data_IF_407589817516
#
_entry.id   IF_407589817516
#
_cell.length_a   1.000
_cell.length_b   1.000
_cell.length_c   1.000
_cell.angle_alpha   90.00
_cell.angle_beta   90.00
_cell.angle_gamma   90.00
#
_symmetry.space_group_name_H-M   'P 1'
#
loop_
_entity.id
_entity.type
_entity.pdbx_description
1 polymer ?
#
# COMPACT_ATOMS: atom_id res chain seq x y z
N UNK A 1 29.69 -2.23 -12.08
CA UNK A 1 28.58 -3.03 -11.65
C UNK A 1 28.97 -3.58 -10.01
N UNK A 2 28.53 -2.95 -9.30
CA UNK A 2 28.41 -3.40 -8.21
C UNK A 2 28.12 -4.70 -8.04
N UNK A 3 28.91 -5.62 -7.37
CA UNK A 3 29.09 -6.67 -7.45
C UNK A 3 27.66 -7.21 -6.40
N UNK A 4 26.96 -6.66 -5.45
CA UNK A 4 26.18 -6.90 -4.22
C UNK A 4 24.91 -6.85 -4.81
N UNK A 5 24.78 -5.25 -5.88
CA UNK A 5 23.51 -5.19 -6.54
C UNK A 5 23.17 -6.52 -7.70
N UNK A 6 24.43 -7.02 -8.28
CA UNK A 6 24.28 -8.08 -9.23
C UNK A 6 23.63 -9.43 -8.79
N UNK A 7 23.91 -9.44 -7.41
CA UNK A 7 23.41 -10.94 -6.62
C UNK A 7 22.55 -10.33 -6.20
N UNK A 8 22.02 -9.31 -5.51
CA UNK A 8 20.53 -8.76 -5.02
C UNK A 8 19.22 -8.69 -6.29
N UNK A 9 19.60 -8.40 -7.61
CA UNK A 9 18.90 -8.74 -8.39
C UNK A 9 18.74 -10.26 -9.30
N UNK A 10 20.10 -10.67 -9.58
CA UNK A 10 20.56 -11.83 -9.92
C UNK A 10 19.81 -12.87 -9.48
N UNK A 11 19.90 -13.17 -8.17
CA UNK A 11 19.54 -14.28 -7.93
C UNK A 11 17.78 -14.45 -7.44
N UNK A 12 17.57 -13.61 -7.67
CA UNK A 12 15.87 -13.22 -7.83
C UNK A 12 14.85 -13.71 -9.14
N UNK A 13 15.89 -12.87 -10.45
CA UNK A 13 15.51 -13.11 -11.54
C UNK A 13 15.97 -15.01 -11.76
N UNK A 14 17.12 -15.33 -11.75
CA UNK A 14 17.60 -16.86 -11.85
C UNK A 14 16.12 -17.48 -10.94
N UNK A 15 16.10 -17.46 -9.86
CA UNK A 15 15.00 -18.28 -9.24
C UNK A 15 13.33 -18.25 -10.27
N UNK A 16 13.25 -16.88 -9.91
CA UNK A 16 11.80 -16.44 -11.21
C UNK A 16 12.08 -17.05 -12.61
N UNK A 17 13.06 -17.40 -13.44
CA UNK A 17 13.23 -17.88 -14.57
C UNK A 17 12.81 -19.88 -14.42
N UNK A 18 13.68 -20.10 -12.81
CA UNK A 18 13.67 -21.79 -12.58
C UNK A 18 11.86 -21.81 -12.24
N UNK A 19 11.65 -21.39 -11.48
CA UNK A 19 10.13 -21.41 -10.97
C UNK A 19 9.46 -21.57 -12.59
N UNK A 20 9.86 -20.83 -13.26
CA UNK A 20 8.77 -21.08 -15.12
C UNK A 20 8.98 -21.94 -15.69
N UNK A 21 10.43 -22.46 -15.45
CA UNK A 21 11.00 -23.28 -16.49
C UNK A 21 9.95 -24.63 -15.71
N UNK A 22 10.31 -25.25 -14.46
CA UNK A 22 9.53 -25.71 -13.54
C UNK A 22 7.67 -25.97 -13.66
N UNK A 23 7.34 -24.52 -13.61
CA UNK A 23 5.86 -24.52 -14.00
C UNK A 23 5.56 -25.09 -15.43
N UNK A 24 6.19 -24.72 -16.43
CA UNK A 24 5.94 -25.36 -18.20
C UNK A 24 6.58 -26.75 -18.02
N UNK A 25 7.37 -27.31 -17.52
CA UNK A 25 7.54 -28.81 -17.44
C UNK A 25 6.41 -29.60 -16.74
N UNK A 26 6.06 -29.33 -15.47
CA UNK A 26 5.25 -29.80 -14.54
C UNK A 26 4.08 -30.01 -14.72
N UNK A 27 3.43 -28.36 -15.72
CA UNK A 27 1.74 -27.96 -16.33
C UNK A 27 1.37 -29.72 -16.97
N UNK A 28 2.99 -30.24 -18.09
CA UNK A 28 1.93 -30.96 -19.18
C UNK A 28 2.39 -32.27 -18.09
N UNK A 29 2.65 -32.78 -17.26
CA UNK A 29 2.53 -33.77 -16.88
C UNK A 29 1.22 -34.04 -15.53
N UNK A 30 0.84 -32.80 -15.03
CA UNK A 30 -0.64 -32.90 -14.25
C UNK A 30 -1.61 -32.07 -14.72
N UNK A 31 -1.51 -32.24 -16.28
CA UNK A 31 -3.01 -32.41 -16.89
C UNK A 31 -3.29 -30.46 -17.16
N UNK A 32 -2.48 -29.56 -16.54
CA UNK A 32 -2.92 -28.17 -17.08
C UNK A 32 -2.18 -27.87 -18.66
N UNK A 33 -2.99 -28.42 -19.15
CA UNK A 33 -2.76 -27.37 -20.67
C UNK A 33 -3.92 -26.55 -20.93
N UNK A 34 -3.05 -25.41 -22.12
CA UNK A 34 -1.95 -25.67 -22.50
C UNK A 34 -0.78 -25.50 -21.30
N UNK A 35 0.67 -26.32 -21.30
CA UNK A 35 1.77 -25.75 -20.30
C UNK A 35 2.26 -23.69 -20.74
N UNK A 36 2.07 -23.62 -21.92
CA UNK A 36 2.09 -22.36 -22.39
C UNK A 36 1.87 -21.38 -21.61
N UNK A 37 0.54 -21.76 -21.25
CA UNK A 37 -0.10 -20.58 -20.63
C UNK A 37 -0.17 -20.45 -18.62
N UNK A 38 0.20 -20.98 -18.74
CA UNK A 38 0.84 -21.33 -16.78
C UNK A 38 2.33 -20.37 -16.87
N UNK A 39 2.92 -20.83 -17.56
CA UNK A 39 4.27 -20.73 -17.71
C UNK A 39 4.37 -19.27 -17.80
N UNK A 40 3.45 -18.40 -18.93
CA UNK A 40 3.18 -17.15 -19.13
C UNK A 40 2.41 -16.73 -18.08
N UNK A 41 1.65 -17.23 -17.17
CA UNK A 41 1.16 -16.52 -16.03
C UNK A 41 1.88 -16.22 -15.09
N UNK A 42 2.48 -17.66 -14.81
CA UNK A 42 4.22 -17.70 -13.72
C UNK A 42 4.67 -16.00 -14.13
N UNK A 43 5.52 -16.23 -15.41
CA UNK A 43 6.56 -15.31 -15.54
C UNK A 43 5.47 -13.83 -15.34
N UNK A 44 4.70 -13.58 -16.12
CA UNK A 44 4.12 -11.89 -16.18
C UNK A 44 3.48 -11.45 -14.63
N UNK A 45 3.39 -12.40 -13.93
CA UNK A 45 2.40 -12.01 -12.54
C UNK A 45 3.49 -11.31 -12.09
N UNK A 46 4.70 -11.15 -11.75
CA UNK A 46 5.42 -10.51 -10.68
C UNK A 46 5.57 -8.43 -11.99
N UNK A 47 6.10 -9.06 -12.59
CA UNK A 47 5.50 -7.93 -13.68
C UNK A 47 4.74 -6.61 -13.54
N UNK A 48 3.55 -7.21 -13.11
CA UNK A 48 2.42 -6.12 -12.82
C UNK A 48 2.72 -5.37 -11.75
N UNK A 49 3.34 -6.40 -10.17
CA UNK A 49 3.62 -5.68 -9.33
C UNK A 49 4.70 -4.85 -9.36
N UNK A 50 5.69 -5.27 -10.47
CA UNK A 50 6.86 -3.62 -10.52
C UNK A 50 6.21 -2.76 -11.57
N UNK A 51 5.26 -3.05 -12.24
CA UNK A 51 4.65 -1.60 -12.93
C UNK A 51 4.01 -1.10 -11.93
N UNK A 52 2.72 -1.74 -11.09
CA UNK A 52 2.23 -1.40 -10.29
C UNK A 52 3.43 -0.11 -9.22
N UNK A 53 4.55 -0.61 -8.84
CA UNK A 53 5.22 0.50 -7.70
C UNK A 53 6.10 1.50 -8.86
N UNK A 54 6.66 0.64 -10.17
CA UNK A 54 6.76 2.37 -11.12
C UNK A 54 5.41 3.39 -11.16
N UNK A 55 3.99 2.86 -11.11
CA UNK A 55 3.66 3.74 -11.98
C UNK A 55 2.61 4.87 -10.17
N UNK A 56 2.93 3.94 -8.97
CA UNK A 56 2.76 4.31 -7.60
C UNK A 56 4.10 5.75 -7.64
N UNK A 57 5.06 4.97 -7.91
CA UNK A 57 6.49 5.73 -7.68
C UNK A 57 6.74 7.39 -8.12
N UNK A 58 5.94 7.01 -9.82
CA UNK A 58 5.69 8.44 -10.36
C UNK A 58 4.80 9.13 -9.99
N UNK A 59 3.91 9.05 -9.54
CA UNK A 59 3.18 9.82 -8.38
C UNK A 59 3.38 10.46 -7.15
N UNK A 60 4.38 10.09 -6.70
CA UNK A 60 5.31 11.12 -5.95
C UNK A 60 5.72 12.02 -6.22
N UNK A 61 6.23 12.27 -7.46
CA UNK A 61 7.19 13.49 -7.70
C UNK A 61 6.24 15.07 -7.69
N UNK A 62 5.94 15.13 -6.29
CA UNK A 62 5.24 16.27 -6.50
C UNK A 62 6.34 17.94 -6.69
N UNK A 63 6.35 18.46 -8.08
CA UNK A 63 7.57 19.66 -8.46
C UNK A 63 6.70 21.04 -7.80
N UNK A 64 7.12 21.11 -6.22
CA UNK A 64 6.65 22.69 -5.60
C UNK A 64 6.39 23.92 -6.61
N UNK A 65 7.53 23.94 -7.41
CA UNK A 65 7.99 25.63 -7.90
C UNK A 65 6.94 25.47 -8.95
N UNK A 66 6.42 24.21 -9.87
CA UNK A 66 5.17 23.84 -10.84
C UNK A 66 3.78 24.08 -10.49
N UNK A 67 3.73 23.73 -9.11
CA UNK A 67 2.46 23.69 -8.54
C UNK A 67 1.53 25.37 -8.50
N UNK A 68 0.43 25.25 -9.65
CA UNK A 68 -0.02 27.04 -9.06
C UNK A 68 -1.02 27.03 -8.03
N UNK A 69 -1.09 26.25 -7.23
CA UNK A 69 -1.63 26.02 -5.81
C UNK A 69 -0.78 26.11 -4.95
N UNK A 70 0.24 26.15 -4.88
CA UNK A 70 1.39 26.62 -3.80
C UNK A 70 1.50 27.80 -2.84
N UNK A 71 1.30 27.47 -1.62
CA UNK A 71 0.87 28.54 -0.81
C UNK A 71 -0.50 29.13 -1.03
N UNK A 72 -1.84 28.59 -0.98
CA UNK A 72 -3.51 28.82 -0.83
C UNK A 72 -4.09 30.04 -1.86
N UNK A 73 -3.17 30.18 -3.00
CA UNK A 73 -3.70 31.53 -3.92
C UNK A 73 -4.72 30.94 -4.26
N UNK A 74 -5.81 30.32 -3.95
CA UNK A 74 -7.19 30.25 -4.16
C UNK A 74 -7.73 31.53 -4.97
N UNK A 75 -8.40 32.04 -5.96
CA UNK A 75 -9.34 33.51 -5.56
C UNK A 75 -10.70 33.10 -4.66
N UNK A 76 -10.88 33.81 -3.81
CA UNK A 76 -11.63 33.45 -2.91
C UNK A 76 -13.16 34.62 -3.74
N UNK A 77 -13.97 34.37 -3.74
CA UNK A 77 -14.83 35.51 -4.25
C UNK A 77 -15.36 36.59 -2.88
N UNK A 78 -15.33 37.33 -3.11
CA UNK A 78 -15.58 38.73 -1.89
C UNK A 78 -16.36 38.32 -1.04
N UNK A 79 -17.68 37.49 -1.38
CA UNK A 79 -18.19 37.30 -0.44
C UNK A 79 -18.61 35.87 0.50
N UNK A 80 -17.31 35.43 0.02
CA UNK A 80 -16.66 34.09 1.41
C UNK A 80 -15.20 34.46 1.62
N UNK A 81 -14.97 35.41 1.62
CA UNK A 81 -13.39 36.00 2.02
C UNK A 81 -13.62 35.60 3.66
N UNK A 82 -14.26 35.90 4.20
CA UNK A 82 -14.61 35.88 5.81
C UNK A 82 -14.55 34.14 6.02
N UNK A 83 -15.25 33.63 4.99
CA UNK A 83 -15.51 31.70 5.65
C UNK A 83 -14.20 30.93 5.60
N UNK A 84 -13.12 31.47 4.76
CA UNK A 84 -11.84 30.43 5.13
C UNK A 84 -10.29 31.01 5.45
N UNK A 85 -10.83 30.62 7.32
CA UNK A 85 -9.32 30.79 7.87
C UNK A 85 -8.79 29.30 7.89
N UNK A 86 -8.75 28.77 6.66
CA UNK A 86 -8.31 27.33 6.19
C UNK A 86 -6.50 27.55 6.74
N UNK A 87 -6.07 27.01 8.13
CA UNK A 87 -4.88 26.85 8.28
C UNK A 87 -4.16 26.21 6.93
N UNK A 88 -2.99 26.82 6.53
CA UNK A 88 -1.96 26.30 5.43
C UNK A 88 -1.69 25.07 5.60
N UNK A 89 -2.37 24.08 5.51
CA UNK A 89 -1.85 22.65 5.46
C UNK A 89 -0.32 22.65 5.48
N UNK A 90 -0.03 22.30 6.47
CA UNK A 90 1.40 21.90 6.21
C UNK A 90 1.48 20.50 5.77
N UNK A 91 2.46 20.22 5.01
CA UNK A 91 2.66 18.79 4.72
C UNK A 91 3.72 17.91 6.12
N UNK A 92 2.41 18.18 6.58
CA UNK A 92 2.29 17.37 8.25
C UNK A 92 1.44 15.47 7.93
N UNK A 93 1.62 15.26 6.71
CA UNK A 93 1.52 13.57 6.65
C UNK A 93 2.53 13.68 7.67
N UNK A 94 1.71 12.16 8.57
CA UNK A 94 3.22 11.44 9.32
C UNK A 94 3.89 10.71 8.38
N UNK A 95 5.18 11.30 8.31
CA UNK A 95 6.10 10.41 7.86
C UNK A 95 6.00 9.03 7.88
N UNK A 96 5.49 8.10 7.50
CA UNK A 96 5.02 6.61 7.85
C UNK A 96 6.83 6.33 8.01
N UNK A 97 7.38 6.09 9.08
CA UNK A 97 8.34 5.52 10.16
C UNK A 97 8.32 4.07 9.26
N UNK A 98 8.85 3.78 8.20
CA UNK A 98 9.07 3.01 7.54
C UNK A 98 9.21 1.23 8.44
N UNK A 99 9.80 1.66 9.73
CA UNK A 99 10.23 0.56 10.49
C UNK A 99 9.79 -0.06 11.10
N UNK A 100 8.23 0.26 11.24
CA UNK A 100 6.54 -0.28 12.25
C UNK A 100 6.07 -1.56 11.65
N UNK A 101 6.73 -2.06 10.12
CA UNK A 101 5.79 -3.05 9.39
C UNK A 101 5.95 -4.66 10.09
N UNK A 102 6.29 -4.47 11.48
CA UNK A 102 6.64 -5.72 12.27
C UNK A 102 5.52 -6.30 12.38
N UNK A 103 4.97 -7.79 12.20
CA UNK A 103 3.91 -8.37 12.07
C UNK A 103 3.42 -8.45 13.39
N UNK A 104 2.19 -7.94 14.23
CA UNK A 104 1.21 -8.23 15.10
C UNK A 104 0.17 -8.88 14.98
N UNK A 105 0.81 -9.94 14.70
CA UNK A 105 -0.46 -11.26 14.57
C UNK A 105 -1.88 -10.98 15.71
N UNK A 106 -3.04 -11.07 15.11
CA UNK A 106 -4.20 -10.73 15.49
C UNK A 106 -4.16 -10.95 17.12
N UNK A 107 -4.86 -10.45 17.63
CA UNK A 107 -5.51 -10.27 19.33
C UNK A 107 -6.92 -10.05 19.06
N UNK A 108 -7.52 -10.68 19.12
CA UNK A 108 -9.08 -10.80 19.56
C UNK A 108 -9.07 -10.53 20.86
N UNK A 109 -10.08 -9.12 20.84
CA UNK A 109 -10.03 -8.30 22.41
C UNK A 109 -11.41 -9.40 23.04
N UNK A 110 -11.14 -10.01 24.27
CA UNK A 110 -11.71 -10.69 25.29
C UNK A 110 -13.07 -9.84 25.44
N UNK A 111 -13.95 -10.70 24.60
CA UNK A 111 -15.65 -10.39 25.35
C UNK A 111 -16.31 -10.70 26.81
N UNK A 112 -15.57 -10.25 27.38
CA UNK A 112 -16.01 -10.09 28.96
C UNK A 112 -17.65 -9.71 29.50
N UNK A 113 -18.32 -10.74 28.57
CA UNK A 113 -19.81 -10.67 29.47
C UNK A 113 -19.56 -10.91 30.91
N UNK A 114 -19.95 -10.06 31.96
CA UNK A 114 -20.47 -10.43 33.53
C UNK A 114 -21.19 -9.33 33.97
N UNK A 115 -22.00 -10.12 33.94
CA UNK A 115 -23.58 -9.23 35.26
C UNK A 115 -23.19 -9.15 36.71
N UNK A 116 -23.44 -7.87 37.06
CA UNK A 116 -23.84 -7.61 38.55
C UNK A 116 -24.27 -6.03 38.43
N UNK A 117 -25.62 -5.79 38.68
CA UNK A 117 -26.57 -5.81 39.26
C UNK A 117 -26.28 -5.00 40.58
N UNK A 118 -27.65 -3.93 40.73
CA UNK A 118 -27.84 -2.93 41.85
C UNK A 118 -27.73 -1.75 41.91
N UNK A 119 -29.15 -0.98 42.05
CA UNK A 119 -29.86 0.08 42.97
C UNK A 119 -29.45 1.38 42.45
N UNK A 120 -30.75 1.55 42.43
CA UNK A 120 -31.08 3.45 42.26
C UNK A 120 -30.42 4.64 42.94
N UNK A 121 -30.85 5.89 42.98
CA UNK A 121 -32.39 5.89 43.11
C UNK A 121 -32.79 6.98 41.87
N UNK A 122 -34.38 7.10 41.96
CA UNK A 122 -35.02 8.10 41.45
C UNK A 122 -34.63 9.60 42.14
N UNK A 123 -35.03 10.31 40.88
CA UNK A 123 -35.74 11.71 41.33
C UNK A 123 -36.17 12.55 40.18
N UNK A 124 -37.67 13.12 40.93
CA UNK A 124 -38.68 13.70 40.05
C UNK A 124 -38.87 14.71 40.23
N UNK A 125 -38.47 15.64 39.26
CA UNK A 125 -39.74 17.23 38.54
C UNK A 125 -39.02 17.53 37.76
#
# INVERSE_FOLDING_TARGET
>A
MDPLLAVIVGIPLAWHLALTAVAYWDAGRVGLEPPKKWAAITFCIPLFGFFIYLFERSELSYEPDDDPYRGNNFNIHPSRADDAPLPSRGDDRLSVDEDDWDETAGEDPPRDRAEQGGDGPRDSR
#
